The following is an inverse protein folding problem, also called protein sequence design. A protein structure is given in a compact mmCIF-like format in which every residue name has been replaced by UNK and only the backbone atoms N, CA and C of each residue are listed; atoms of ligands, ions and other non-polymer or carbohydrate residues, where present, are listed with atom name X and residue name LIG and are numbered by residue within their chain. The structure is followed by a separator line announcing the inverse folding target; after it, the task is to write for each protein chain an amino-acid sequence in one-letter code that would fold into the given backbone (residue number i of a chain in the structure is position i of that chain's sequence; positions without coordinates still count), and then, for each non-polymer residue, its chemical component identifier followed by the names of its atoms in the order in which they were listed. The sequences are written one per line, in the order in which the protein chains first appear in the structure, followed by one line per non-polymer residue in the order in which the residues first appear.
data_IF_024332108620
#
_entry.id   IF_024332108620
#
_cell.length_a   1.000
_cell.length_b   1.000
_cell.length_c   1.000
_cell.angle_alpha   90.00
_cell.angle_beta   90.00
_cell.angle_gamma   90.00
#
_symmetry.space_group_name_H-M   'P 1'
#
loop_
_entity.id
_entity.type
_entity.pdbx_description
1 polymer ?
#
# COMPACT_ATOMS: atom_id res chain seq x y z
N UNK A 1 -9.60 4.88 4.13
CA UNK A 1 -11.03 5.37 3.42
C UNK A 1 -10.15 5.51 2.33
N UNK A 2 -10.50 5.34 0.87
CA UNK A 2 -10.67 5.32 -0.54
C UNK A 2 -10.44 6.65 -0.97
N UNK A 3 -11.53 7.58 -1.59
CA UNK A 3 -11.50 8.99 -1.47
C UNK A 3 -10.65 9.73 -1.03
N UNK A 4 -11.72 10.61 -0.49
CA UNK A 4 -10.91 12.11 0.31
C UNK A 4 -9.72 11.96 0.71
N UNK A 5 -10.00 10.61 1.96
CA UNK A 5 -8.53 10.58 2.91
C UNK A 5 -7.59 9.82 2.08
N UNK A 6 -7.47 9.73 0.78
CA UNK A 6 -6.01 9.37 -0.03
C UNK A 6 -6.35 10.40 -1.12
N UNK A 7 -6.96 11.84 -0.86
CA UNK A 7 -7.09 12.75 -1.35
C UNK A 7 -7.40 12.97 -3.39
N UNK A 8 -8.32 11.56 -3.45
CA UNK A 8 -9.31 11.83 -4.40
C UNK A 8 -10.89 12.63 -4.20
N UNK A 9 -10.83 13.62 -5.28
CA UNK A 9 -11.73 14.58 -5.61
C UNK A 9 -12.88 13.80 -5.97
N UNK A 10 -14.06 14.29 -5.30
CA UNK A 10 -15.25 13.64 -6.29
C UNK A 10 -15.90 14.88 -6.89
N UNK A 11 -16.66 15.63 -5.29
CA UNK A 11 -17.75 16.85 -5.94
C UNK A 11 -17.41 17.59 -4.62
N UNK A 12 -17.79 17.34 -3.78
CA UNK A 12 -16.77 18.35 -1.91
C UNK A 12 -15.00 17.87 -2.62
N UNK A 13 -14.78 19.10 -2.05
CA UNK A 13 -13.35 19.53 -1.99
C UNK A 13 -12.70 18.92 -0.85
N UNK A 14 -11.29 18.18 -0.95
CA UNK A 14 -10.73 17.74 0.21
C UNK A 14 -9.93 18.60 0.94
N UNK A 15 -9.98 18.26 2.04
CA UNK A 15 -9.21 19.31 3.03
C UNK A 15 -7.87 19.66 2.55
N UNK A 16 -7.01 18.48 2.39
CA UNK A 16 -5.27 18.42 1.99
C UNK A 16 -5.28 17.90 0.51
N UNK A 17 -5.45 18.79 -0.45
CA UNK A 17 -5.08 18.15 -2.03
C UNK A 17 -3.77 17.90 -2.01
N UNK A 18 -2.76 18.83 -1.41
CA UNK A 18 -1.59 18.17 -1.51
C UNK A 18 -1.26 17.12 -1.00
N UNK A 19 -1.81 16.14 0.12
CA UNK A 19 -1.77 14.82 0.06
C UNK A 19 -0.72 13.99 -0.60
N UNK A 20 -1.26 13.86 -1.82
CA UNK A 20 -0.48 12.28 -2.48
C UNK A 20 1.09 13.25 -2.33
N UNK A 21 1.31 14.05 -2.97
CA UNK A 21 2.84 14.87 -3.45
C UNK A 21 3.29 14.96 -2.18
N UNK A 22 2.79 15.06 -0.69
CA UNK A 22 3.49 15.49 0.29
C UNK A 22 4.25 13.88 0.50
N UNK A 23 2.97 12.75 0.40
CA UNK A 23 3.60 11.54 0.75
C UNK A 23 4.75 10.91 -0.37
N UNK A 24 4.66 11.35 -1.46
CA UNK A 24 5.51 10.68 -2.72
C UNK A 24 6.69 11.40 -2.36
N UNK A 25 6.69 12.38 -2.16
CA UNK A 25 8.10 13.04 -1.99
C UNK A 25 8.66 13.33 -0.23
N UNK A 26 7.98 12.22 0.93
CA UNK A 26 8.18 12.18 1.69
C UNK A 26 9.65 11.08 1.99
N UNK A 27 10.85 11.80 2.99
CA UNK A 27 11.53 10.83 3.09
C UNK A 27 11.98 10.70 4.30
N UNK A 28 12.31 9.68 4.93
CA UNK A 28 12.83 9.82 6.53
C UNK A 28 14.05 9.03 6.07
N UNK A 29 15.57 9.65 6.69
CA UNK A 29 16.79 8.47 6.23
C UNK A 29 16.76 7.70 5.00
N UNK A 30 17.19 6.25 4.65
CA UNK A 30 16.39 5.79 3.29
C UNK A 30 15.19 5.20 3.08
N UNK A 31 14.93 5.93 4.14
CA UNK A 31 12.93 4.66 3.47
C UNK A 31 11.96 6.19 3.06
N UNK A 32 11.24 5.54 2.01
CA UNK A 32 10.11 6.26 1.58
C UNK A 32 9.15 5.39 1.37
N UNK A 33 8.08 6.53 1.53
CA UNK A 33 6.57 5.82 1.27
C UNK A 33 6.10 5.28 -0.43
N UNK A 34 5.87 4.16 -0.29
CA UNK A 34 5.80 3.19 -1.20
C UNK A 34 4.55 2.92 -2.04
N UNK A 35 3.51 2.65 -0.91
CA UNK A 35 2.44 2.80 -1.35
C UNK A 35 0.93 3.49 -0.32
N UNK A 36 -0.01 3.29 -0.61
CA UNK A 36 -1.04 3.61 0.29
C UNK A 36 -2.45 2.93 0.30
N UNK A 37 -2.34 2.18 1.53
CA UNK A 37 -3.53 1.33 1.33
C UNK A 37 -4.33 1.42 3.01
N UNK A 38 -5.13 0.68 3.17
CA UNK A 38 -6.64 1.13 4.44
C UNK A 38 -6.30 0.10 5.68
N UNK A 39 -5.35 -0.81 5.68
CA UNK A 39 -5.06 -2.23 6.50
C UNK A 39 -4.27 -2.29 7.35
N UNK A 40 -2.75 -1.91 6.91
CA UNK A 40 -1.68 -2.45 6.84
C UNK A 40 -1.36 -1.54 8.73
N UNK A 41 -1.63 -0.85 8.64
CA UNK A 41 -1.77 0.18 9.86
C UNK A 41 -1.49 -0.32 10.86
N UNK A 42 -3.36 -0.90 11.25
CA UNK A 42 -4.39 -1.84 12.13
C UNK A 42 -3.49 -2.96 12.77
N UNK A 43 -3.08 -3.60 11.52
CA UNK A 43 -2.88 -4.71 11.54
C UNK A 43 -0.69 -4.65 12.22
N UNK A 44 -0.33 -4.19 11.51
CA UNK A 44 0.99 -4.26 12.76
C UNK A 44 0.89 -3.98 14.10
N UNK A 45 -0.26 -2.09 14.08
CA UNK A 45 0.14 -1.98 15.24
C UNK A 45 -0.51 -3.18 16.23
N UNK A 46 -1.85 -3.91 16.20
CA UNK A 46 -2.56 -4.61 16.97
C UNK A 46 -1.54 -5.61 17.00
N UNK A 47 -1.25 -6.05 16.34
CA UNK A 47 0.06 -7.55 16.11
C UNK A 47 0.93 -6.94 16.83
N UNK A 48 1.25 -6.19 17.03
CA UNK A 48 2.74 -5.49 17.58
C UNK A 48 2.50 -5.96 18.92
N UNK A 49 1.32 -5.29 19.78
CA UNK A 49 0.79 -5.17 21.06
C UNK A 49 0.62 -6.58 21.52
N UNK A 50 0.06 -7.69 20.55
CA UNK A 50 0.00 -8.99 20.63
C UNK A 50 1.05 -10.33 21.11
N UNK A 51 2.27 -9.35 20.24
CA UNK A 51 3.48 -10.04 20.18
C UNK A 51 3.83 -10.98 18.71
N UNK A 52 3.07 -10.79 18.29
CA UNK A 52 2.97 -11.18 16.28
C UNK A 52 3.83 -10.46 15.91
N UNK A 53 4.88 -11.28 14.97
CA UNK A 53 5.77 -10.66 13.90
C UNK A 53 4.79 -10.90 12.65
N UNK A 54 4.29 -9.78 12.45
CA UNK A 54 3.28 -9.22 11.13
C UNK A 54 4.22 -8.69 9.76
N UNK A 55 3.87 -9.08 8.67
CA UNK A 55 4.12 -9.07 7.65
C UNK A 55 2.61 -8.52 6.36
N UNK A 56 2.81 -7.62 5.78
CA UNK A 56 1.99 -7.07 4.27
C UNK A 56 2.44 -7.02 3.43
N UNK A 57 2.21 -7.36 2.16
CA UNK A 57 2.39 -7.65 0.91
C UNK A 57 1.21 -7.26 -0.41
N UNK A 58 1.31 -5.74 -0.83
CA UNK A 58 0.85 -5.92 -1.58
C UNK A 58 0.89 -5.51 -3.19
N UNK A 59 -0.09 -5.68 -3.57
CA UNK A 59 0.34 -5.88 -5.42
C UNK A 59 -0.34 -4.12 -5.96
N UNK A 60 0.22 -3.46 -6.15
CA UNK A 60 0.10 -2.51 -7.14
C UNK A 60 -0.67 -2.43 -8.31
N UNK A 61 -1.49 -2.36 -7.96
CA UNK A 61 -2.82 -2.76 -9.21
C UNK A 61 -2.62 -0.82 -9.83
N UNK A 62 -2.59 0.28 -9.74
CA UNK A 62 -2.71 1.70 -10.12
C UNK A 62 -1.46 2.14 -9.88
N UNK A 63 -0.50 2.67 -10.47
CA UNK A 63 0.36 3.44 -10.27
C UNK A 63 -0.21 4.84 -10.67
N UNK A 64 -0.38 5.97 -9.42
CA UNK A 64 -0.87 7.37 -9.90
C UNK A 64 0.16 8.37 -9.88
N UNK A 65 1.53 8.02 -9.57
CA UNK A 65 2.21 9.15 -10.34
C UNK A 65 2.84 8.92 -11.77
N UNK A 66 2.32 7.61 -12.44
CA UNK A 66 2.74 7.58 -13.30
C UNK A 66 1.45 7.33 -14.63
N UNK A 67 0.17 7.51 -13.70
CA UNK A 67 -1.03 7.29 -14.47
C UNK A 67 -1.52 6.21 -15.29
N UNK A 68 -0.43 4.88 -14.63
CA UNK A 68 -0.44 3.52 -15.34
C UNK A 68 -1.15 2.94 -14.59
N UNK A 69 -2.30 2.14 -14.97
CA UNK A 69 -2.73 0.69 -14.05
C UNK A 69 -2.11 -0.97 -14.75
N UNK A 70 -2.29 -1.61 -13.69
CA UNK A 70 -2.14 -3.25 -14.45
C UNK A 70 -3.24 -3.11 -15.04
N UNK A 71 -2.35 -4.04 -16.72
CA UNK A 71 -3.49 -4.18 -18.09
C UNK A 71 -3.94 -5.74 -17.09
N UNK A 72 -3.50 -6.08 -16.40
CA UNK A 72 -4.07 -7.80 -15.47
C UNK A 72 -3.39 -7.82 -14.33
N UNK A 73 -4.71 -6.80 -13.19
CA UNK A 73 -4.31 -6.97 -11.92
C UNK A 73 -4.37 -8.57 -11.25
N UNK A 74 -5.85 -9.24 -11.77
CA UNK A 74 -5.57 -10.30 -11.22
C UNK A 74 -4.37 -11.60 -11.12
N UNK A 75 -3.99 -11.79 -12.46
CA UNK A 75 -2.22 -12.14 -13.15
C UNK A 75 -1.39 -11.59 -11.76
N UNK A 76 -1.29 -10.58 -11.79
CA UNK A 76 -0.27 -9.62 -10.91
C UNK A 76 -0.37 -9.75 -9.24
N UNK A 77 -1.97 -10.31 -9.20
CA UNK A 77 -2.11 -10.53 -7.51
C UNK A 77 -1.90 -12.28 -7.51
N UNK A 78 -2.08 -12.97 -8.27
CA UNK A 78 -1.88 -14.16 -8.31
C UNK A 78 -0.28 -14.80 -8.00
N UNK A 79 0.22 -14.03 -9.18
CA UNK A 79 1.90 -13.57 -9.09
C UNK A 79 2.28 -13.80 -7.35
N UNK A 80 2.03 -13.17 -7.17
CA UNK A 80 2.22 -11.78 -5.57
C UNK A 80 2.15 -12.87 -4.95
N UNK A 81 0.47 -13.51 -4.40
CA UNK A 81 0.38 -14.95 -4.09
C UNK A 81 1.60 -15.95 -3.99
N UNK A 82 1.66 -16.73 -5.30
CA UNK A 82 2.48 -17.97 -5.35
C UNK A 82 3.52 -17.50 -5.05
N UNK A 83 4.41 -16.15 -5.15
CA UNK A 83 5.60 -15.81 -4.60
C UNK A 83 5.94 -15.61 -3.52
N UNK A 84 4.79 -14.67 -2.41
CA UNK A 84 4.84 -15.21 -1.15
C UNK A 84 4.44 -16.36 -0.68
N UNK A 85 4.06 -17.17 -0.86
CA UNK A 85 3.72 -18.53 -0.26
C UNK A 85 5.25 -19.08 -0.30
N UNK A 86 5.55 -19.24 -1.65
CA UNK A 86 7.25 -19.93 -2.10
C UNK A 86 8.33 -19.52 -1.08
N UNK A 87 7.91 -17.99 -1.12
CA UNK A 87 9.15 -17.10 0.45
C UNK A 87 8.50 -17.75 1.57
N UNK A 88 8.08 -17.83 1.98
CA UNK A 88 7.71 -18.05 3.38
C UNK A 88 7.83 -19.66 3.65
N UNK A 89 7.72 -20.61 2.47
CA UNK A 89 8.09 -22.16 2.66
C UNK A 89 9.63 -22.41 3.00
N UNK A 90 10.04 -21.95 2.03
CA UNK A 90 11.43 -21.91 1.98
C UNK A 90 12.38 -21.12 3.03
N UNK A 91 11.78 -19.99 4.15
CA UNK A 91 12.34 -19.67 4.62
C UNK A 91 11.86 -20.66 6.33
N UNK A 92 11.38 -21.67 6.57
CA UNK A 92 11.46 -22.63 7.54
C UNK A 92 12.41 -23.95 6.79
#
# INVERSE_FOLDING_TARGET
GFYAPQGRTLRIPVNFPDLPEKLSSFRYKDFRITNFEMETSAIYGLGKLMGHHCLSISTIVANRSTHQFSKDAKKAVENMITKSLEVLLSAV
#
